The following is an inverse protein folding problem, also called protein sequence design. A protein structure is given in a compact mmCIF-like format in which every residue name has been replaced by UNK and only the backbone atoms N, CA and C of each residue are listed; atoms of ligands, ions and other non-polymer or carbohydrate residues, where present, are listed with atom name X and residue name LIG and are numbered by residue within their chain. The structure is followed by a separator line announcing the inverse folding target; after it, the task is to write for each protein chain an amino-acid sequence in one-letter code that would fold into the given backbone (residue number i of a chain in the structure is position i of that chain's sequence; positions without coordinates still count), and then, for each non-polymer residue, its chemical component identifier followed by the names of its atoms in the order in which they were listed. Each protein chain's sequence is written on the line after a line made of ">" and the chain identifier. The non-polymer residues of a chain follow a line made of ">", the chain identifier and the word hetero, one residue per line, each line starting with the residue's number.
data_IF_457367789947
#
_entry.id   IF_457367789947
#
_cell.length_a   1.000
_cell.length_b   1.000
_cell.length_c   1.000
_cell.angle_alpha   90.00
_cell.angle_beta   90.00
_cell.angle_gamma   90.00
#
_symmetry.space_group_name_H-M   'P 1'
#
loop_
_entity.id
_entity.type
_entity.pdbx_description
1 polymer ?
#
# COMPACT_ATOMS: atom_id res chain seq x y z
N UNK A 1 -2.99 -12.56 -6.92
CA UNK A 1 -3.36 -12.38 -8.22
C UNK A 1 -3.00 -12.80 -9.68
N UNK A 2 -4.06 -13.07 -10.63
CA UNK A 2 -3.54 -13.81 -11.65
C UNK A 2 -3.34 -13.52 -13.04
N UNK A 3 -3.35 -11.94 -12.97
CA UNK A 3 -3.23 -10.67 -14.37
C UNK A 3 -2.18 -10.31 -14.00
N UNK A 4 -1.84 -9.75 -12.76
CA UNK A 4 -0.37 -9.10 -12.55
C UNK A 4 0.25 -10.02 -10.93
N UNK A 5 1.51 -9.77 -11.32
CA UNK A 5 1.78 -10.84 -10.31
C UNK A 5 2.38 -10.12 -9.46
N UNK A 6 2.25 -10.49 -8.10
CA UNK A 6 2.56 -9.88 -6.92
C UNK A 6 3.80 -9.56 -6.95
N UNK A 7 4.73 -10.43 -7.29
CA UNK A 7 6.35 -10.12 -7.69
C UNK A 7 6.69 -9.23 -8.24
N UNK A 8 6.12 -8.11 -8.85
CA UNK A 8 6.19 -7.00 -10.10
C UNK A 8 5.97 -6.09 -8.96
N UNK A 9 5.22 -6.09 -7.86
CA UNK A 9 4.90 -5.06 -6.54
C UNK A 9 6.19 -4.97 -5.76
N UNK A 10 6.73 -6.18 -5.44
CA UNK A 10 7.42 -6.34 -4.78
C UNK A 10 8.89 -5.84 -5.15
N UNK A 11 9.24 -6.14 -6.48
CA UNK A 11 10.23 -5.48 -7.27
C UNK A 11 10.43 -3.96 -7.31
N UNK A 12 9.24 -3.80 -7.77
CA UNK A 12 9.12 -1.90 -7.70
C UNK A 12 9.41 -1.52 -6.42
N UNK A 13 9.22 -1.85 -5.08
CA UNK A 13 9.18 -1.45 -3.85
C UNK A 13 10.43 -1.47 -3.12
N UNK A 14 11.22 -2.38 -3.75
CA UNK A 14 12.48 -2.55 -3.66
C UNK A 14 13.33 -1.60 -4.29
N UNK A 15 12.80 -1.35 -5.78
CA UNK A 15 13.50 -0.23 -6.35
C UNK A 15 13.51 0.96 -5.80
N UNK A 16 12.47 1.38 -5.72
CA UNK A 16 11.69 2.89 -5.12
C UNK A 16 12.66 2.90 -3.39
N UNK A 17 12.59 2.15 -2.62
CA UNK A 17 12.99 1.86 -1.60
C UNK A 17 15.21 2.53 -1.91
N UNK A 18 15.18 1.37 -2.92
CA UNK A 18 16.99 1.32 -3.23
C UNK A 18 17.30 3.06 -3.99
N UNK A 19 16.31 3.56 -4.54
CA UNK A 19 16.67 5.04 -5.11
C UNK A 19 16.46 6.37 -4.01
N UNK A 20 15.82 5.85 -2.53
CA UNK A 20 16.15 6.46 -1.81
C UNK A 20 14.77 7.10 -1.23
N UNK A 21 13.27 6.68 -2.03
CA UNK A 21 12.40 7.34 -1.39
C UNK A 21 11.77 6.24 -0.47
N UNK A 22 11.45 7.60 0.64
CA UNK A 22 11.56 7.16 2.24
C UNK A 22 9.78 6.73 2.65
N UNK A 23 9.20 7.12 1.43
CA UNK A 23 7.54 7.10 1.86
C UNK A 23 6.89 5.74 1.46
N UNK A 24 7.36 4.61 1.36
CA UNK A 24 7.02 3.27 0.20
C UNK A 24 6.88 2.41 1.44
N UNK A 25 5.10 2.15 0.95
CA UNK A 25 4.80 1.15 1.52
C UNK A 25 4.61 -0.28 1.00
N UNK A 26 5.32 -1.48 0.91
CA UNK A 26 4.42 -2.53 0.26
C UNK A 26 3.59 -3.35 1.31
N UNK A 27 2.15 -3.95 1.19
CA UNK A 27 1.27 -5.03 1.93
C UNK A 27 0.94 -6.42 1.06
N UNK A 28 1.47 -7.19 1.34
CA UNK A 28 0.47 -8.49 0.50
C UNK A 28 -0.34 -8.99 0.95
N UNK A 29 -1.76 -9.13 0.61
CA UNK A 29 -2.91 -9.49 0.79
C UNK A 29 -3.12 -10.93 0.06
N UNK A 30 -2.51 -11.68 1.08
CA UNK A 30 -3.00 -13.18 1.17
C UNK A 30 -4.11 -14.01 0.39
N UNK A 31 -4.34 -14.49 -0.91
CA UNK A 31 -6.24 -14.49 -1.54
C UNK A 31 -6.11 -13.67 -1.70
N UNK A 32 -5.90 -12.51 -2.07
CA UNK A 32 -6.34 -11.20 -2.98
C UNK A 32 -6.31 -11.25 -4.09
N UNK A 33 -6.88 -11.08 -5.22
CA UNK A 33 -6.86 -11.75 -7.01
C UNK A 33 -6.98 -9.84 -7.47
N UNK A 34 -7.38 -9.75 -8.11
CA UNK A 34 -6.78 -8.70 -9.02
C UNK A 34 -8.33 -7.67 -8.50
N UNK A 35 -8.51 -7.37 -7.62
CA UNK A 35 -9.48 -6.62 -6.98
C UNK A 35 -9.41 -6.00 -5.89
N UNK A 36 -9.69 -5.04 -5.31
CA UNK A 36 -10.08 -4.67 -3.91
C UNK A 36 -10.90 -4.92 -3.20
N UNK A 37 -10.29 -5.30 -1.65
CA UNK A 37 -11.25 -4.98 -0.47
C UNK A 37 -11.22 -4.31 0.37
N UNK A 38 -12.00 -4.25 0.99
CA UNK A 38 -12.50 -2.70 2.31
C UNK A 38 -11.28 -3.14 3.02
N UNK A 39 -11.05 -3.88 3.58
CA UNK A 39 -9.35 -4.05 4.30
C UNK A 39 -8.53 -3.37 3.84
N UNK A 40 -8.17 -3.37 2.66
CA UNK A 40 -7.30 -3.06 1.73
C UNK A 40 -7.31 -1.42 1.78
N UNK A 41 -8.76 -0.95 1.23
CA UNK A 41 -9.08 0.73 1.52
C UNK A 41 -8.76 1.35 2.80
N UNK A 42 -9.10 0.31 3.83
CA UNK A 42 -8.86 0.94 5.17
C UNK A 42 -7.67 1.58 5.46
N UNK A 43 -6.87 0.49 4.92
CA UNK A 43 -5.43 0.76 5.33
C UNK A 43 -4.52 1.73 4.55
N UNK A 44 -5.48 1.99 3.73
CA UNK A 44 -4.59 3.10 2.94
C UNK A 44 -4.99 4.25 3.64
N UNK A 45 -6.66 4.41 3.35
CA UNK A 45 -6.94 5.48 3.88
C UNK A 45 -6.21 6.38 5.67
N UNK A 46 -6.23 5.12 6.42
CA UNK A 46 -5.32 5.38 7.71
C UNK A 46 -3.48 6.18 7.12
N UNK A 47 -3.10 5.21 6.31
CA UNK A 47 -1.69 5.86 5.52
C UNK A 47 -1.83 7.04 5.17
N UNK A 48 -2.53 7.66 4.41
CA UNK A 48 -3.12 8.65 3.64
C UNK A 48 -3.58 9.83 5.09
N UNK A 49 -4.15 9.50 5.78
CA UNK A 49 -4.56 10.55 7.11
C UNK A 49 -2.72 10.49 7.97
N UNK A 50 -2.23 9.62 8.00
CA UNK A 50 -0.90 9.62 8.95
C UNK A 50 -0.19 10.48 8.23
N UNK A 51 0.23 10.26 6.95
CA UNK A 51 1.11 11.45 6.15
C UNK A 51 -0.02 12.73 5.73
N UNK A 52 -1.03 13.04 5.58
CA UNK A 52 -1.68 14.44 5.99
C UNK A 52 -1.54 14.92 6.83
N UNK A 53 -1.50 14.06 8.40
CA UNK A 53 -1.32 14.89 10.15
C UNK A 53 -2.75 15.03 10.01
N UNK A 54 -3.88 14.26 9.12
CA UNK A 54 -5.93 14.17 9.57
C UNK A 54 -5.66 13.46 10.24
N UNK A 55 -4.60 12.45 11.48
CA UNK A 55 -5.01 11.76 12.84
C UNK A 55 -5.42 12.82 13.79
N UNK A 56 -6.47 13.11 13.99
CA UNK A 56 -6.93 14.61 14.44
C UNK A 56 -8.07 15.12 14.55
N UNK A 57 -9.00 14.88 13.27
CA UNK A 57 -10.21 15.19 12.65
C UNK A 57 -11.17 14.50 13.38
N UNK A 58 -11.26 13.81 14.24
CA UNK A 58 -12.11 13.00 14.97
C UNK A 58 -13.11 14.21 15.51
N UNK A 59 -14.54 14.34 15.31
CA UNK A 59 -15.77 15.37 15.36
C UNK A 59 -16.14 14.13 16.55
#
# INVERSE_FOLDING_TARGET
>A
DDVVHCKYGEKSAQSLSSAGFRYVAFKSYEGLGHYTVPREMGEVSTWLSSRLGLEGFSS
#
